data_IF_717624217618
#
_entry.id   IF_717624217618
#
_cell.length_a   1.000
_cell.length_b   1.000
_cell.length_c   1.000
_cell.angle_alpha   90.00
_cell.angle_beta   90.00
_cell.angle_gamma   90.00
#
_symmetry.space_group_name_H-M   'P 1'
#
loop_
_entity.id
_entity.type
_entity.pdbx_description
1 polymer ?
#
# COMPACT_ATOMS: atom_id res chain seq x y z
N UNK A 1 -16.77 7.10 7.65
CA UNK A 1 -15.85 8.08 7.10
C UNK A 1 -14.73 8.84 7.90
N UNK A 2 -13.31 8.42 7.87
CA UNK A 2 -12.93 9.07 8.19
C UNK A 2 -12.01 10.02 7.30
N UNK A 3 -12.77 10.73 6.94
CA UNK A 3 -12.21 11.99 6.50
C UNK A 3 -11.83 13.56 6.93
N UNK A 4 -10.22 13.04 7.55
CA UNK A 4 -10.29 14.67 8.54
C UNK A 4 -10.65 15.52 7.44
N UNK A 5 -11.46 16.31 7.82
CA UNK A 5 -12.21 17.34 7.24
C UNK A 5 -11.43 18.67 6.63
N UNK A 6 -10.73 18.86 6.85
CA UNK A 6 -9.36 19.62 6.68
C UNK A 6 -8.82 19.16 5.47
N UNK A 7 -8.32 17.91 4.92
CA UNK A 7 -7.51 17.81 3.65
C UNK A 7 -8.18 17.91 2.63
N UNK A 8 -9.50 18.72 2.54
CA UNK A 8 -10.42 19.48 1.14
C UNK A 8 -9.73 20.62 0.52
N UNK A 9 -8.70 20.92 1.29
CA UNK A 9 -8.00 22.19 0.46
C UNK A 9 -6.42 21.85 1.07
N UNK A 10 -5.85 21.17 0.81
CA UNK A 10 -4.13 20.98 0.50
C UNK A 10 -3.88 20.85 -1.27
N UNK A 11 -3.60 22.10 -1.20
CA UNK A 11 -3.01 22.56 -2.86
C UNK A 11 -2.42 21.35 -4.05
N UNK A 12 -1.98 20.05 -3.28
CA UNK A 12 -1.64 19.19 -3.80
C UNK A 12 -2.44 17.86 -3.67
N UNK A 13 -3.13 17.27 -4.36
CA UNK A 13 -3.86 15.74 -3.93
C UNK A 13 -2.74 15.10 -3.46
N UNK A 14 -2.86 14.51 -2.67
CA UNK A 14 -1.78 13.20 -2.05
C UNK A 14 -2.34 12.20 -3.50
N UNK A 15 -1.59 11.97 -4.31
CA UNK A 15 -1.88 11.27 -5.42
C UNK A 15 -1.79 9.88 -4.18
N UNK A 16 -2.62 8.85 -3.69
CA UNK A 16 -1.87 7.51 -2.97
C UNK A 16 -1.84 6.28 -4.55
N UNK A 17 -1.04 5.47 -4.87
CA UNK A 17 -1.22 4.57 -5.95
C UNK A 17 -1.34 3.44 -4.82
N UNK A 18 -2.65 2.71 -5.40
CA UNK A 18 -2.99 1.25 -5.28
C UNK A 18 -1.50 0.36 -5.34
N UNK A 19 -0.69 0.45 -5.65
CA UNK A 19 0.26 -0.59 -6.15
C UNK A 19 1.22 -0.47 -5.26
N UNK A 20 1.81 0.63 -4.67
CA UNK A 20 2.19 1.25 -3.67
C UNK A 20 1.65 0.49 -1.97
N UNK A 21 0.69 0.78 -2.12
CA UNK A 21 -0.32 0.27 -0.84
C UNK A 21 -0.59 -0.88 -0.79
N UNK A 22 -0.17 -1.64 -1.81
CA UNK A 22 -0.18 -3.26 -2.31
C UNK A 22 1.49 -3.40 -1.47
N UNK A 23 2.39 -3.22 -2.33
CA UNK A 23 3.73 -3.41 -1.87
C UNK A 23 4.07 -3.17 -0.62
N UNK A 24 3.20 -2.18 -0.04
CA UNK A 24 3.55 -2.06 1.66
C UNK A 24 2.87 -3.11 2.85
N UNK A 25 1.74 -3.52 1.94
CA UNK A 25 0.73 -4.88 2.23
C UNK A 25 1.75 -6.22 2.03
N UNK A 26 1.95 -6.04 1.18
CA UNK A 26 3.12 -7.42 1.05
C UNK A 26 4.51 -7.55 1.54
N UNK A 27 4.79 -6.38 2.17
CA UNK A 27 6.17 -6.17 2.91
C UNK A 27 5.82 -7.11 3.99
N UNK A 28 5.16 -6.60 5.08
CA UNK A 28 4.88 -6.95 6.12
C UNK A 28 3.94 -8.46 6.16
N UNK A 29 3.45 -8.86 5.21
CA UNK A 29 3.01 -10.27 5.44
C UNK A 29 4.13 -11.18 4.43
N UNK A 30 5.15 -10.63 3.24
CA UNK A 30 5.85 -11.76 3.58
C UNK A 30 7.23 -11.87 4.07
N UNK A 31 7.45 -10.89 4.99
CA UNK A 31 8.61 -10.90 5.99
C UNK A 31 7.84 -11.90 6.94
N UNK A 32 6.89 -11.64 7.35
CA UNK A 32 6.19 -12.67 8.48
C UNK A 32 6.58 -14.34 7.92
N UNK A 33 5.64 -14.32 6.53
CA UNK A 33 5.51 -15.46 6.12
C UNK A 33 7.04 -16.52 6.02
N UNK A 34 7.57 -15.30 5.50
CA UNK A 34 9.75 -16.00 5.59
C UNK A 34 9.92 -16.51 6.40
N UNK A 35 10.07 -15.57 7.88
CA UNK A 35 10.56 -15.81 9.35
C UNK A 35 9.78 -17.07 9.43
N UNK A 36 8.39 -17.61 9.29
CA UNK A 36 7.69 -17.78 10.03
C UNK A 36 7.99 -19.84 9.58
N UNK A 37 8.35 -19.75 8.34
CA UNK A 37 8.63 -20.87 7.40
C UNK A 37 10.43 -21.55 8.12
N UNK A 38 11.16 -20.73 8.70
CA UNK A 38 12.55 -20.99 9.08
C UNK A 38 12.02 -22.45 10.35
N UNK A 39 10.45 -22.04 10.99
CA UNK A 39 10.43 -23.23 12.06
C UNK A 39 11.15 -22.83 13.41
N UNK A 40 11.62 -21.94 13.31
CA UNK A 40 12.53 -21.51 14.92
C UNK A 40 11.34 -21.10 15.83
N UNK A 41 10.73 -21.87 16.35
CA UNK A 41 9.06 -21.21 17.75
C UNK A 41 9.57 -19.99 17.73
N UNK A 42 10.47 -19.22 19.16
CA UNK A 42 10.86 -18.29 19.06
C UNK A 42 10.67 -17.37 18.27
N UNK A 43 11.30 -17.26 17.44
CA UNK A 43 11.01 -16.05 15.83
C UNK A 43 9.86 -16.42 15.19
N UNK A 44 9.01 -17.30 15.20
CA UNK A 44 7.88 -17.41 14.20
C UNK A 44 6.69 -16.57 15.21
N UNK A 45 7.39 -16.87 16.66
CA UNK A 45 6.12 -15.95 17.95
C UNK A 45 6.39 -14.38 17.57
N UNK A 46 7.51 -14.04 17.79
CA UNK A 46 8.21 -12.70 17.23
C UNK A 46 7.44 -12.15 16.26
N UNK A 47 7.62 -12.70 15.19
CA UNK A 47 6.98 -12.48 13.60
C UNK A 47 5.55 -12.38 13.91
N UNK A 48 4.93 -13.40 14.79
CA UNK A 48 3.00 -12.85 14.52
C UNK A 48 3.09 -11.96 15.36
N UNK A 49 3.31 -11.53 16.79
CA UNK A 49 3.14 -10.44 17.37
C UNK A 49 4.14 -9.13 16.49
N UNK A 50 4.54 -9.14 15.77
CA UNK A 50 4.84 -8.05 15.13
C UNK A 50 3.98 -7.52 13.84
N UNK A 51 3.66 -9.02 12.90
CA UNK A 51 2.96 -8.66 11.74
C UNK A 51 1.40 -8.10 12.51
N UNK A 52 0.82 -8.83 13.31
CA UNK A 52 -0.79 -8.59 14.25
C UNK A 52 -0.60 -7.10 14.91
N UNK A 53 0.99 -6.73 15.43
CA UNK A 53 0.85 -5.08 15.51
C UNK A 53 0.86 -4.22 14.45
N UNK A 54 1.37 -4.68 13.19
CA UNK A 54 1.60 -3.74 12.32
C UNK A 54 0.24 -3.51 11.54
N UNK A 55 -0.23 -5.07 12.05
CA UNK A 55 -1.52 -4.81 11.43
C UNK A 55 -2.76 -3.53 11.80
N UNK A 56 -2.50 -3.25 13.21
CA UNK A 56 -3.47 -2.28 13.73
C UNK A 56 -3.09 -1.03 13.41
N UNK A 57 -1.46 -0.87 13.31
CA UNK A 57 -0.92 0.59 12.82
C UNK A 57 -0.63 0.91 11.50
N UNK A 58 -0.27 -0.10 11.08
CA UNK A 58 0.19 0.50 9.44
C UNK A 58 -0.98 -0.17 8.17
N UNK A 59 -0.45 -1.66 8.13
CA UNK A 59 -0.59 -2.37 6.56
C UNK A 59 -2.35 -2.61 6.52
N UNK A 60 -2.87 -2.81 8.25
CA UNK A 60 -4.75 -3.13 8.22
C UNK A 60 -5.26 -1.93 7.67
N UNK A 61 -4.85 -0.72 7.89
CA UNK A 61 -5.24 0.66 7.32
C UNK A 61 -5.42 0.71 6.11
N UNK A 62 -3.66 0.33 4.93
CA UNK A 62 -3.91 0.34 4.07
C UNK A 62 -4.29 -0.42 3.17
N UNK A 63 -4.97 -1.66 3.80
CA UNK A 63 -5.49 -2.43 3.18
C UNK A 63 -6.75 -2.06 2.76
N UNK A 64 -7.66 -1.59 3.84
CA UNK A 64 -9.05 -1.20 3.51
C UNK A 64 -9.54 -0.01 2.88
N UNK A 65 -7.99 0.96 2.56
CA UNK A 65 -8.12 1.92 1.58
C UNK A 65 -7.63 1.52 0.48
N UNK A 66 -7.24 0.44 -0.14
CA UNK A 66 -6.70 -0.41 -1.05
C UNK A 66 -8.08 -1.19 -1.63
N UNK A 67 -8.97 -1.97 -0.56
CA UNK A 67 -10.11 -2.51 -1.18
C UNK A 67 -11.39 -1.40 -1.52
N UNK A 68 -10.84 -0.48 -1.14
CA UNK A 68 -12.19 0.90 -1.25
C UNK A 68 -11.88 1.42 -2.99
N UNK A 69 -10.50 1.74 -3.01
CA UNK A 69 -9.94 2.30 -4.24
C UNK A 69 -10.08 0.89 -5.39
N UNK A 70 -9.81 -0.20 -5.31
CA UNK A 70 -10.31 -1.40 -5.84
C UNK A 70 -11.48 -1.51 -6.25
N UNK A 71 -12.31 -0.99 -5.18
CA UNK A 71 -14.21 -1.16 -5.56
C UNK A 71 -14.64 -0.21 -6.42
N UNK A 72 -13.36 1.04 -6.60
CA UNK A 72 -14.27 2.32 -7.06
C UNK A 72 -13.62 2.08 -8.84
N UNK A 73 -12.54 1.55 -8.73
CA UNK A 73 -11.96 0.92 -9.62
C UNK A 73 -12.83 -0.38 -10.56
N UNK A 74 -13.22 -1.03 -10.23
CA UNK A 74 -14.30 -2.17 -10.55
C UNK A 74 -15.82 -1.62 -11.25
N UNK A 75 -16.41 -1.12 -10.25
CA UNK A 75 -17.86 -0.97 -10.47
C UNK A 75 -18.00 0.78 -10.35
N UNK A 76 -17.15 1.49 -10.64
CA UNK A 76 -17.45 3.42 -10.89
C UNK A 76 -16.95 3.81 -12.29
N UNK A 77 -16.25 3.07 -12.94
CA UNK A 77 -15.24 3.37 -13.73
C UNK A 77 -16.47 4.03 -14.80
N UNK A 78 -17.45 4.08 -15.23
CA UNK A 78 -18.83 4.47 -15.77
C UNK A 78 -19.07 6.35 -16.08
N UNK A 79 -18.19 7.01 -15.16
CA UNK A 79 -17.83 8.67 -14.94
C UNK A 79 -17.11 9.04 -14.42
N UNK A 80 -16.30 9.72 -16.01
CA UNK A 80 -15.56 10.28 -16.15
C UNK A 80 -14.57 10.74 -15.21
N UNK A 81 -13.38 10.29 -15.10
CA UNK A 81 -12.12 9.98 -14.69
C UNK A 81 -11.19 9.50 -15.45
N UNK A 82 -10.48 9.94 -16.70
CA UNK A 82 -9.35 9.84 -17.51
C UNK A 82 -8.63 10.90 -16.80
N UNK A 83 -8.14 10.45 -15.56
CA UNK A 83 -7.06 11.56 -14.79
C UNK A 83 -6.54 10.91 -14.80
N UNK A 84 -4.78 10.68 -15.48
CA UNK A 84 -3.61 10.83 -15.15
C UNK A 84 -2.72 9.77 -14.03
N UNK A 85 -3.73 8.78 -13.49
CA UNK A 85 -3.31 7.91 -12.40
C UNK A 85 -1.90 7.19 -12.68
N UNK A 86 -1.06 7.53 -13.47
CA UNK A 86 0.47 7.12 -13.36
C UNK A 86 1.12 7.22 -12.40
N UNK A 87 1.04 6.43 -11.53
CA UNK A 87 2.72 6.50 -10.47
C UNK A 87 3.73 6.80 -11.30
N UNK A 88 4.54 7.47 -10.63
CA UNK A 88 5.35 8.37 -11.97
C UNK A 88 6.42 7.65 -11.79
N UNK A 89 6.80 7.24 -13.33
CA UNK A 89 8.15 6.22 -14.02
C UNK A 89 8.82 7.93 -13.30
N UNK A 90 9.86 6.91 -12.28
CA UNK A 90 11.33 7.49 -11.75
C UNK A 90 12.23 7.04 -13.75
N UNK A 91 12.12 8.00 -13.84
CA UNK A 91 12.99 8.36 -15.53
C UNK A 91 14.48 7.49 -15.12
N UNK A 92 14.92 6.23 -14.77
CA UNK A 92 15.90 5.45 -15.01
C UNK A 92 16.76 6.10 -15.93
N UNK A 93 17.84 7.09 -16.00
CA UNK A 93 18.96 7.55 -16.89
C UNK A 93 19.99 6.66 -16.90
N UNK A 94 19.77 5.35 -17.65
CA UNK A 94 20.75 4.75 -17.35
C UNK A 94 22.06 5.58 -18.58
N UNK A 95 22.78 6.06 -17.31
CA UNK A 95 24.06 6.95 -18.25
C UNK A 95 24.86 5.41 -18.84
N UNK A 96 24.84 5.05 -20.41
CA UNK A 96 25.40 4.35 -21.00
C UNK A 96 26.86 5.18 -21.24
N UNK A 97 27.50 4.47 -20.13
CA UNK A 97 29.27 4.74 -20.30
C UNK A 97 29.72 4.21 -21.78
N UNK A 98 29.93 4.81 -22.65
CA UNK A 98 31.08 4.92 -23.79
C UNK A 98 32.29 4.59 -23.26
#
# INVERSE_FOLDING_TARGET
EVFLPDIVYSDTPIKKCISEDLADIYQDIKDFVFVFRLGLNETMNDALVYCKENFGLLWGQKLVNTMRALHNVKYNSNDETTGDDTCGEDDYHLDEDE
#
